data_IF_720749693627
#
_entry.id   IF_720749693627
#
_cell.length_a   1.000
_cell.length_b   1.000
_cell.length_c   1.000
_cell.angle_alpha   90.00
_cell.angle_beta   90.00
_cell.angle_gamma   90.00
#
_symmetry.space_group_name_H-M   'P 1'
#
loop_
_entity.id
_entity.type
_entity.pdbx_description
1 polymer ?
#
# COMPACT_ATOMS: atom_id res chain seq x y z
N UNK A 1 5.00 8.04 -5.35
CA UNK A 1 6.16 6.99 -4.43
C UNK A 1 6.72 8.83 -3.41
N UNK A 2 5.79 9.24 -3.53
CA UNK A 2 6.16 11.07 -2.45
C UNK A 2 7.53 11.30 -3.30
N UNK A 3 7.57 11.61 -4.26
CA UNK A 3 8.41 12.39 -4.97
C UNK A 3 7.77 13.46 -6.34
N UNK A 4 7.32 14.31 -6.33
CA UNK A 4 7.47 14.99 -5.16
C UNK A 4 6.73 14.96 -3.64
N UNK A 5 6.14 15.41 -2.98
CA UNK A 5 5.89 14.92 -1.87
C UNK A 5 4.30 15.00 -2.10
N UNK A 6 3.91 16.02 -2.79
CA UNK A 6 2.45 15.87 -3.28
C UNK A 6 2.32 14.80 -4.40
N UNK A 7 2.97 13.61 -4.72
CA UNK A 7 2.74 12.24 -5.20
C UNK A 7 2.50 10.97 -4.53
N UNK A 8 1.52 11.71 -3.84
CA UNK A 8 1.18 10.52 -2.92
C UNK A 8 -0.56 9.96 -2.89
N UNK A 9 -0.39 8.79 -2.60
CA UNK A 9 -2.20 8.71 -2.52
C UNK A 9 -2.29 7.59 -1.67
N UNK A 10 -3.69 6.88 -0.71
CA UNK A 10 -3.46 6.24 0.23
C UNK A 10 -3.38 4.91 0.88
N UNK A 11 -2.59 4.32 1.86
CA UNK A 11 -1.68 3.58 2.06
C UNK A 11 -1.64 2.71 0.79
N UNK A 12 -1.00 1.44 0.51
CA UNK A 12 -1.07 0.59 -0.81
C UNK A 12 -1.66 -0.61 0.11
N UNK A 13 -1.05 -0.81 1.19
CA UNK A 13 -1.58 -2.19 2.12
C UNK A 13 -3.15 -1.74 1.74
N UNK A 14 -3.77 -1.00 1.82
CA UNK A 14 -5.44 -1.10 1.82
C UNK A 14 -5.65 -1.99 0.45
N UNK A 15 -5.06 -2.25 -0.73
CA UNK A 15 -5.08 -2.23 -1.44
C UNK A 15 -5.21 -4.16 -2.16
N UNK A 16 -4.15 -4.46 -1.55
CA UNK A 16 -3.68 -5.96 -2.01
C UNK A 16 -2.88 -6.34 -0.30
N UNK A 17 -3.30 -7.64 0.23
CA UNK A 17 -2.90 -8.47 1.38
C UNK A 17 -1.39 -8.69 1.03
N UNK A 18 -1.10 -9.01 -0.17
CA UNK A 18 0.41 -9.14 -0.38
C UNK A 18 1.49 -8.27 -0.16
N UNK A 19 0.77 -6.62 -0.39
CA UNK A 19 1.87 -5.86 0.02
C UNK A 19 2.04 -5.13 1.37
N UNK A 20 0.97 -5.48 2.36
CA UNK A 20 0.59 -5.46 3.36
C UNK A 20 1.67 -6.39 3.98
N UNK A 21 1.62 -7.85 3.64
CA UNK A 21 2.61 -8.44 4.12
C UNK A 21 4.30 -8.14 4.42
N UNK A 22 4.11 -8.44 2.92
CA UNK A 22 5.87 -7.12 2.75
C UNK A 22 6.27 -6.00 3.53
N UNK A 23 5.71 -5.04 3.86
CA UNK A 23 5.64 -3.70 4.37
C UNK A 23 5.40 -4.30 6.10
N UNK A 24 5.25 -5.85 6.64
CA UNK A 24 5.33 -5.88 7.81
C UNK A 24 6.59 -6.04 8.29
N UNK A 25 6.94 -7.25 7.51
CA UNK A 25 8.45 -8.14 7.29
C UNK A 25 9.83 -6.99 7.49
N UNK A 26 9.34 -6.14 6.60
CA UNK A 26 10.10 -5.13 6.22
C UNK A 26 10.33 -3.81 7.90
N UNK A 27 9.60 -3.70 8.99
CA UNK A 27 9.74 -3.11 10.10
C UNK A 27 9.54 -4.03 11.31
N UNK A 28 10.02 -5.17 10.73
CA UNK A 28 10.71 -6.08 12.14
C UNK A 28 9.23 -6.52 12.87
N UNK A 29 8.04 -6.54 12.36
CA UNK A 29 7.24 -7.41 12.81
C UNK A 29 7.48 -8.76 13.13
N UNK A 30 6.91 -9.48 14.25
CA UNK A 30 7.28 -10.72 14.21
C UNK A 30 6.39 -11.45 13.26
N UNK A 31 6.72 -11.65 12.45
CA UNK A 31 5.97 -12.48 11.04
C UNK A 31 7.32 -13.83 11.21
N UNK A 32 6.52 -14.73 11.72
CA UNK A 32 7.25 -16.33 11.64
C UNK A 32 7.17 -16.71 10.43
N UNK A 33 8.36 -16.51 10.00
CA UNK A 33 8.55 -16.89 8.22
C UNK A 33 9.42 -18.30 8.58
N UNK A 34 9.56 -19.47 8.16
CA UNK A 34 9.80 -20.90 8.19
C UNK A 34 11.17 -20.61 7.16
N UNK A 35 12.23 -19.77 7.59
CA UNK A 35 13.33 -20.17 6.77
C UNK A 35 14.07 -21.01 6.72
N UNK A 36 14.03 -21.96 5.76
CA UNK A 36 15.03 -23.08 5.68
C UNK A 36 16.32 -22.90 5.14
N UNK A 37 17.24 -23.82 5.57
CA UNK A 37 19.09 -23.12 5.31
C UNK A 37 18.94 -23.27 3.58
N UNK A 38 18.40 -23.83 2.58
CA UNK A 38 18.44 -23.32 1.59
C UNK A 38 17.96 -21.68 1.27
N UNK A 39 17.26 -21.30 1.84
CA UNK A 39 17.09 -20.05 1.17
C UNK A 39 17.93 -18.94 2.02
N UNK A 40 19.18 -19.06 2.82
CA UNK A 40 19.98 -18.63 3.75
C UNK A 40 20.97 -19.08 2.52
N UNK A 41 21.39 -20.18 2.25
CA UNK A 41 22.69 -20.25 1.32
C UNK A 41 21.89 -19.86 -0.31
N UNK A 42 20.68 -19.59 -0.68
CA UNK A 42 20.66 -18.54 -1.87
C UNK A 42 20.63 -17.45 -1.85
N UNK A 43 20.95 -16.46 -0.36
CA UNK A 43 20.17 -15.05 -0.02
C UNK A 43 22.13 -14.73 0.22
N UNK A 44 23.04 -15.91 0.55
CA UNK A 44 24.29 -15.21 0.24
C UNK A 44 24.84 -15.49 -1.14
N UNK A 45 24.08 -16.45 -2.06
CA UNK A 45 25.24 -16.24 -3.38
C UNK A 45 24.57 -15.03 -3.94
N UNK A 46 22.99 -14.63 -3.90
CA UNK A 46 22.78 -12.72 -4.21
C UNK A 46 23.35 -12.09 -3.75
N UNK A 47 23.66 -12.70 -2.47
CA UNK A 47 24.80 -10.91 -1.64
C UNK A 47 26.53 -11.42 -2.44
N UNK A 48 26.61 -12.16 -2.46
CA UNK A 48 27.67 -12.33 -2.99
C UNK A 48 28.23 -11.57 -4.45
N UNK A 49 27.41 -12.26 -5.25
CA UNK A 49 27.17 -11.45 -6.37
C UNK A 49 26.62 -10.11 -6.92
N UNK A 50 25.94 -9.41 -5.99
CA UNK A 50 25.21 -8.09 -5.33
C UNK A 50 26.43 -7.50 -4.96
N UNK A 51 27.45 -7.78 -4.19
CA UNK A 51 28.56 -6.94 -3.31
C UNK A 51 30.28 -7.07 -4.44
N UNK A 52 30.01 -7.48 -5.64
CA UNK A 52 30.50 -7.48 -6.99
C UNK A 52 31.05 -6.38 -7.25
N UNK A 53 31.81 -5.60 -7.99
CA UNK A 53 32.04 -4.60 -8.64
C UNK A 53 32.18 -4.92 -10.31
N UNK A 54 31.39 -4.62 -10.97
CA UNK A 54 31.41 -4.85 -12.33
C UNK A 54 31.73 -3.34 -13.59
N UNK A 55 32.33 -3.68 -14.25
CA UNK A 55 33.17 -2.87 -15.28
C UNK A 55 31.96 -2.13 -15.71
N UNK A 56 30.64 -2.61 -15.94
CA UNK A 56 29.27 -1.92 -16.78
C UNK A 56 28.09 -2.42 -15.88
N UNK A 57 27.02 -1.75 -15.99
CA UNK A 57 25.18 -2.64 -15.58
C UNK A 57 25.04 -4.12 -16.44
N UNK A 58 25.40 -4.08 -17.86
CA UNK A 58 25.44 -5.53 -18.65
C UNK A 58 25.70 -6.50 -17.76
N UNK A 59 27.17 -6.30 -17.26
CA UNK A 59 28.01 -7.21 -16.92
C UNK A 59 27.29 -7.78 -15.10
N UNK A 60 27.19 -6.50 -14.28
CA UNK A 60 26.18 -6.68 -12.83
C UNK A 60 25.30 -7.78 -13.81
N UNK A 61 24.07 -7.10 -14.37
CA UNK A 61 22.47 -7.71 -14.45
C UNK A 61 22.99 -9.32 -15.08
N UNK A 62 23.39 -9.66 -15.69
CA UNK A 62 23.98 -10.83 -16.26
C UNK A 62 24.44 -11.50 -15.18
N UNK A 63 25.35 -11.44 -14.23
CA UNK A 63 25.94 -12.10 -12.59
C UNK A 63 24.70 -12.26 -11.73
N UNK A 64 23.89 -10.68 -11.51
CA UNK A 64 22.95 -10.97 -10.75
C UNK A 64 21.46 -11.78 -10.53
N UNK A 65 21.01 -12.03 -12.31
CA UNK A 65 19.80 -12.44 -12.62
C UNK A 65 19.32 -12.98 -12.19
N UNK A 66 20.56 -14.37 -12.19
CA UNK A 66 19.83 -16.05 -11.82
C UNK A 66 20.17 -15.90 -10.18
N UNK A 67 20.97 -15.71 -10.05
CA UNK A 67 20.82 -15.77 -7.92
C UNK A 67 19.67 -14.64 -7.62
N UNK A 68 19.57 -13.81 -8.23
CA UNK A 68 18.12 -12.97 -7.77
C UNK A 68 16.45 -13.75 -7.95
N UNK A 69 16.82 -14.79 -9.25
CA UNK A 69 15.77 -15.67 -9.70
C UNK A 69 15.34 -16.67 -8.91
N UNK A 70 16.37 -17.09 -8.61
CA UNK A 70 16.33 -18.57 -7.56
C UNK A 70 15.78 -17.69 -6.49
N UNK A 71 16.26 -16.61 -5.98
CA UNK A 71 16.14 -16.59 -4.48
C UNK A 71 14.60 -16.00 -4.35
N UNK A 72 14.11 -15.14 -5.29
CA UNK A 72 12.60 -15.15 -5.34
C UNK A 72 11.69 -15.92 -5.54
N UNK A 73 12.18 -17.31 -6.30
CA UNK A 73 12.11 -18.55 -6.90
C UNK A 73 10.82 -18.08 -8.02
N UNK A 74 10.96 -16.74 -9.16
CA UNK A 74 10.79 -16.66 -10.07
C UNK A 74 11.62 -16.03 -11.41
N UNK A 75 11.50 -16.60 -12.42
CA UNK A 75 12.34 -15.93 -13.50
C UNK A 75 11.76 -15.10 -14.49
N UNK A 76 13.10 -14.12 -14.67
CA UNK A 76 12.65 -12.80 -14.63
C UNK A 76 13.40 -12.32 -16.24
N UNK A 77 12.29 -11.41 -17.02
CA UNK A 77 12.89 -11.68 -18.67
C UNK A 77 13.11 -9.81 -18.55
N UNK A 78 13.96 -9.12 -19.13
CA UNK A 78 13.80 -8.24 -19.63
C UNK A 78 12.72 -7.86 -20.34
N UNK A 79 12.07 -6.77 -19.96
CA UNK A 79 10.72 -5.90 -20.33
C UNK A 79 11.01 -4.13 -21.15
N UNK A 80 10.11 -4.45 -22.07
CA UNK A 80 10.39 -2.89 -23.22
C UNK A 80 8.94 -2.52 -22.70
N UNK A 81 8.53 -1.23 -22.61
CA UNK A 81 7.62 -0.80 -22.34
C UNK A 81 7.45 0.03 -23.04
N UNK A 82 6.09 0.60 -23.63
CA UNK A 82 6.13 1.56 -25.18
C UNK A 82 6.12 3.04 -24.13
N UNK A 83 6.29 4.17 -24.29
CA UNK A 83 6.46 5.26 -23.98
C UNK A 83 6.44 6.53 -25.12
N UNK A 84 5.03 7.40 -25.50
CA UNK A 84 4.39 7.77 -26.13
C UNK A 84 5.85 7.91 -27.67
N UNK A 85 6.99 8.48 -27.41
CA UNK A 85 7.78 9.19 -28.39
C UNK A 85 9.40 7.96 -28.32
N UNK A 86 8.91 6.70 -27.18
CA UNK A 86 10.21 6.04 -27.10
C UNK A 86 10.11 4.89 -26.22
N UNK A 87 10.85 3.98 -26.14
CA UNK A 87 10.70 2.66 -25.80
C UNK A 87 11.74 2.50 -24.13
N UNK A 88 11.17 2.65 -23.28
CA UNK A 88 11.67 2.30 -21.67
C UNK A 88 12.04 0.21 -21.29
N UNK A 89 13.34 0.58 -21.48
CA UNK A 89 13.86 -1.13 -21.43
C UNK A 89 14.11 -1.61 -20.02
N UNK A 90 13.53 -2.26 -19.53
CA UNK A 90 14.09 -2.80 -17.93
C UNK A 90 14.16 -4.33 -17.73
N UNK A 91 15.56 -4.01 -16.75
CA UNK A 91 16.62 -5.34 -16.42
C UNK A 91 15.46 -6.90 -16.22
N UNK A 92 14.41 -6.46 -15.62
CA UNK A 92 13.68 -7.30 -15.17
C UNK A 92 12.20 -7.18 -15.46
N UNK A 93 11.02 -8.01 -15.69
CA UNK A 93 9.82 -7.98 -15.68
C UNK A 93 9.04 -9.78 -15.51
N UNK A 94 7.83 -9.88 -15.00
CA UNK A 94 7.59 -10.74 -14.95
C UNK A 94 5.75 -10.45 -15.32
N UNK A 95 5.33 -10.54 -15.91
CA UNK A 95 4.17 -10.18 -16.05
C UNK A 95 3.26 -12.15 -16.33
N UNK A 96 1.59 -11.58 -15.72
CA UNK A 96 0.25 -12.80 -15.76
C UNK A 96 -0.48 -12.50 -16.70
N UNK A 97 -0.78 -13.23 -17.09
CA UNK A 97 -2.08 -13.37 -18.12
C UNK A 97 -3.23 -13.29 -17.56
N UNK A 98 -3.91 -11.80 -17.87
CA UNK A 98 -5.44 -11.47 -16.85
C UNK A 98 -6.32 -11.15 -18.08
N UNK A 99 -7.00 -12.17 -18.37
CA UNK A 99 -8.19 -11.79 -19.25
C UNK A 99 -7.74 -11.51 -20.39
N UNK A 100 -6.98 -12.02 -21.22
CA UNK A 100 -6.20 -11.90 -22.67
C UNK A 100 -5.39 -11.05 -22.74
N UNK A 101 -4.97 -10.30 -21.65
CA UNK A 101 -4.01 -9.19 -21.42
C UNK A 101 -2.99 -9.41 -20.50
N UNK A 102 -1.95 -8.64 -20.28
CA UNK A 102 -0.70 -9.20 -19.43
C UNK A 102 -0.53 -7.99 -18.20
N UNK A 103 -0.87 -8.50 -17.09
CA UNK A 103 -0.26 -8.03 -15.76
C UNK A 103 0.76 -7.56 -15.47
N UNK A 104 1.37 -6.95 -15.27
CA UNK A 104 2.87 -6.55 -14.55
C UNK A 104 2.41 -7.21 -12.75
N UNK A 105 3.50 -8.30 -12.70
CA UNK A 105 3.52 -8.59 -11.25
C UNK A 105 4.72 -8.27 -10.60
N UNK A 106 6.04 -7.99 -11.63
CA UNK A 106 7.11 -7.47 -10.87
C UNK A 106 8.11 -6.51 -12.11
N UNK A 107 8.59 -5.33 -12.34
CA UNK A 107 9.06 -5.15 -12.65
C UNK A 107 10.51 -4.58 -11.93
N UNK A 108 11.26 -4.82 -12.55
CA UNK A 108 13.12 -4.87 -11.93
C UNK A 108 14.38 -3.93 -12.83
N UNK A 109 14.39 -2.96 -11.84
CA UNK A 109 15.61 -2.15 -12.73
C UNK A 109 17.43 -2.09 -11.89
N UNK A 110 17.92 -2.18 -12.54
CA UNK A 110 19.46 -3.06 -11.42
C UNK A 110 20.18 -2.18 -12.24
N UNK A 111 21.04 -0.78 -11.44
CA UNK A 111 21.82 -0.16 -11.97
C UNK A 111 23.47 -0.20 -11.34
N UNK A 112 24.75 -0.09 -12.51
CA UNK A 112 25.50 -0.94 -11.56
C UNK A 112 26.16 -0.21 -10.03
N UNK A 113 26.00 0.88 -9.93
CA UNK A 113 26.13 1.36 -8.37
C UNK A 113 25.31 2.69 -8.38
N UNK A 114 25.08 3.07 -7.19
CA UNK A 114 24.27 4.26 -6.71
C UNK A 114 25.07 5.63 -7.43
N UNK A 115 23.78 6.37 -7.82
CA UNK A 115 24.92 7.54 -8.84
C UNK A 115 25.16 7.40 -10.33
N UNK A 116 25.33 6.17 -10.72
CA UNK A 116 24.99 5.66 -12.11
C UNK A 116 23.99 6.21 -13.09
N UNK A 117 24.72 6.83 -14.56
CA UNK A 117 23.79 7.84 -15.12
C UNK A 117 23.00 8.91 -14.89
N UNK A 118 23.02 8.83 -13.62
CA UNK A 118 21.98 9.93 -13.18
C UNK A 118 20.78 10.10 -12.71
N UNK A 119 20.50 8.98 -12.59
CA UNK A 119 19.04 8.34 -12.79
C UNK A 119 18.73 6.95 -11.84
N UNK A 120 17.38 7.51 -10.79
CA UNK A 120 17.22 6.73 -9.79
C UNK A 120 16.07 5.49 -10.36
N UNK A 121 16.45 4.57 -10.03
CA UNK A 121 16.18 3.09 -10.39
C UNK A 121 14.58 3.17 -9.09
N UNK A 122 14.42 3.44 -8.44
CA UNK A 122 13.15 3.64 -7.76
C UNK A 122 12.52 4.50 -9.08
N UNK A 123 12.97 5.46 -9.22
CA UNK A 123 11.81 6.49 -9.74
C UNK A 123 11.68 5.78 -10.97
N UNK A 124 12.62 5.23 -12.12
CA UNK A 124 12.28 4.91 -13.09
C UNK A 124 12.17 3.49 -13.08
N UNK A 125 11.30 2.46 -12.07
CA UNK A 125 10.55 1.70 -11.81
C UNK A 125 8.86 2.01 -11.68
N UNK A 126 9.00 2.91 -10.89
CA UNK A 126 7.57 3.90 -10.79
C UNK A 126 6.98 4.46 -12.19
N UNK A 127 7.89 5.08 -12.88
CA UNK A 127 7.44 5.55 -14.57
C UNK A 127 7.28 3.97 -15.68
N UNK A 128 7.76 3.07 -15.22
CA UNK A 128 7.67 2.15 -16.02
C UNK A 128 6.42 1.49 -15.69
N UNK A 129 6.39 1.81 -14.44
CA UNK A 129 4.12 0.97 -14.14
C UNK A 129 3.40 1.93 -14.33
N UNK A 130 3.56 3.16 -14.25
CA UNK A 130 2.78 4.22 -14.97
C UNK A 130 2.25 4.34 -16.13
N UNK A 131 4.13 3.61 -17.02
CA UNK A 131 3.53 3.58 -18.98
C UNK A 131 3.07 2.74 -18.90
N UNK A 132 3.11 1.47 -18.35
CA UNK A 132 2.97 0.43 -18.66
C UNK A 132 1.57 0.31 -18.57
N UNK A 133 0.56 0.33 -17.37
CA UNK A 133 -0.83 0.50 -17.24
C UNK A 133 -1.43 1.51 -17.66
N UNK A 134 -0.39 2.59 -18.15
CA UNK A 134 -1.10 4.22 -18.51
C UNK A 134 -1.95 3.38 -20.09
N UNK A 135 -1.28 2.56 -20.76
CA UNK A 135 -1.49 2.02 -22.41
C UNK A 135 -2.50 0.38 -22.19
N UNK A 136 -2.69 0.01 -21.04
CA UNK A 136 -3.34 -1.41 -20.49
C UNK A 136 -4.73 -0.92 -19.76
N UNK A 137 -5.43 -0.58 -20.79
CA UNK A 137 -6.87 -0.30 -20.06
C UNK A 137 -7.88 -1.60 -19.58
N UNK A 138 -7.42 -2.91 -20.39
CA UNK A 138 -8.21 -3.67 -20.13
C UNK A 138 -8.33 -4.13 -18.83
N UNK A 139 -6.89 -3.93 -17.84
CA UNK A 139 -6.48 -4.70 -16.78
C UNK A 139 -6.40 -3.68 -15.49
N UNK A 140 -6.31 -2.43 -16.27
CA UNK A 140 -7.34 -1.11 -15.37
C UNK A 140 -8.05 -0.94 -15.07
N UNK A 141 -9.30 -1.94 -15.87
CA UNK A 141 -10.80 -2.17 -15.88
C UNK A 141 -11.40 -2.82 -14.88
N UNK A 142 -10.48 -4.01 -14.24
CA UNK A 142 -11.11 -5.16 -14.00
C UNK A 142 -10.01 -5.25 -12.47
N UNK A 143 -8.96 -4.41 -12.20
CA UNK A 143 -8.28 -4.38 -10.67
C UNK A 143 -7.67 -3.23 -10.52
N UNK A 144 -7.09 -3.28 -9.37
CA UNK A 144 -6.12 -2.05 -9.00
C UNK A 144 -4.87 -2.36 -9.37
N UNK A 145 -3.96 -3.19 -10.38
CA UNK A 145 -3.20 -3.46 -11.02
C UNK A 145 -2.12 -3.57 -9.92
N UNK A 146 -2.14 -4.24 -8.60
CA UNK A 146 -1.37 -4.45 -7.36
C UNK A 146 0.39 -5.16 -8.22
N UNK A 147 1.63 -4.62 -8.19
CA UNK A 147 2.94 -4.88 -8.54
C UNK A 147 3.86 -4.78 -7.86
N UNK A 148 4.60 -5.68 -7.54
CA UNK A 148 6.15 -5.40 -6.94
C UNK A 148 7.15 -4.73 -8.22
N UNK A 149 7.95 -3.17 -7.79
CA UNK A 149 9.03 -2.97 -7.92
C UNK A 149 10.32 -3.40 -7.18
N UNK A 150 11.35 -3.70 -7.72
CA UNK A 150 12.69 -4.12 -7.14
C UNK A 150 13.66 -2.78 -7.88
N UNK A 151 14.13 -2.60 -7.09
CA UNK A 151 15.12 -1.21 -7.49
C UNK A 151 16.20 -1.59 -6.95
N UNK A 152 17.15 -2.44 -8.00
CA UNK A 152 18.77 -2.49 -7.55
C UNK A 152 19.12 -0.77 -7.91
N UNK A 153 20.61 -0.80 -7.13
CA UNK A 153 21.69 -0.08 -7.54
C UNK A 153 23.17 -0.40 -6.63
N UNK A 154 23.82 -1.20 -7.51
CA UNK A 154 24.78 -2.06 -6.79
C UNK A 154 24.62 -3.01 -5.47
N UNK A 155 25.27 -3.23 -4.70
CA UNK A 155 24.36 -3.84 -3.14
C UNK A 155 23.77 -3.10 -2.44
N UNK A 156 22.65 -2.25 -3.16
CA UNK A 156 21.63 -1.59 -2.53
C UNK A 156 20.28 -2.06 -3.20
N UNK A 157 19.29 -2.68 -2.27
CA UNK A 157 18.56 -3.19 -2.67
C UNK A 157 17.14 -2.24 -2.23
N UNK A 158 15.78 -1.73 -3.09
CA UNK A 158 14.62 -1.15 -2.45
C UNK A 158 13.60 -2.40 -3.02
N UNK A 159 12.70 -2.83 -2.20
CA UNK A 159 11.38 -2.99 -2.90
C UNK A 159 10.23 -2.38 -2.50
N UNK A 160 9.42 -1.82 -3.56
CA UNK A 160 8.61 -0.70 -3.46
C UNK A 160 6.87 -1.77 -3.73
N UNK A 161 6.03 -1.43 -3.72
CA UNK A 161 4.88 -1.87 -4.23
C UNK A 161 4.50 -0.68 -5.03
N UNK A 162 3.21 -0.76 -5.76
CA UNK A 162 2.70 -0.21 -6.52
C UNK A 162 1.23 -0.73 -7.47
N UNK A 163 0.22 0.39 -7.45
CA UNK A 163 -0.96 0.00 -7.18
C UNK A 163 -1.79 1.24 -8.46
N UNK A 164 -2.31 0.84 -9.66
CA UNK A 164 -3.10 1.51 -10.26
C UNK A 164 -4.48 1.77 -10.31
N UNK A 165 -5.57 3.18 -9.38
CA UNK A 165 -6.31 3.52 -9.02
C UNK A 165 -6.73 4.40 -10.42
N UNK A 166 -6.98 5.50 -9.38
CA UNK A 166 -7.61 6.60 -10.32
C UNK A 166 -6.26 7.42 -11.14
N UNK A 167 -5.03 7.30 -10.07
CA UNK A 167 -3.68 7.16 -11.18
C UNK A 167 -2.61 6.20 -9.82
N UNK A 168 -1.77 6.38 -10.94
CA UNK A 168 -0.52 5.33 -10.51
C UNK A 168 -0.23 5.33 -8.91
N UNK A 169 -0.17 5.16 -7.90
CA UNK A 169 0.21 5.19 -5.88
C UNK A 169 0.90 3.95 -6.08
N UNK A 170 2.60 4.34 -6.28
CA UNK A 170 4.06 3.40 -5.79
C UNK A 170 4.44 4.22 -4.18
N UNK A 171 4.53 3.17 -3.25
CA UNK A 171 4.98 3.47 -2.07
C UNK A 171 6.29 2.49 -1.79
N UNK A 172 6.92 2.95 -1.16
CA UNK A 172 8.17 2.14 -0.78
C UNK A 172 8.08 0.83 0.46
N UNK A 173 8.44 -0.01 0.25
CA UNK A 173 7.71 -1.55 1.47
C UNK A 173 8.98 -1.63 1.90
N UNK A 174 10.33 -1.29 1.90
CA UNK A 174 11.49 -1.37 2.06
C UNK A 174 12.43 -0.27 1.79
N UNK A 175 13.46 0.03 2.97
CA UNK A 175 14.40 1.30 2.73
C UNK A 175 15.27 0.54 1.34
N UNK A 176 16.61 1.49 1.03
CA UNK A 176 17.52 0.86 0.26
C UNK A 176 18.23 0.15 1.51
N UNK A 177 17.79 -1.68 1.54
CA UNK A 177 19.03 -2.04 2.04
C UNK A 177 19.75 -2.92 1.58
N UNK A 178 20.91 -2.78 2.41
CA UNK A 178 22.51 -3.48 1.85
C UNK A 178 22.26 -5.38 1.68
N UNK A 179 22.45 -5.53 0.42
CA UNK A 179 22.12 -6.58 0.24
C UNK A 179 23.69 -7.52 -0.35
N UNK A 180 24.70 -7.02 -0.18
CA UNK A 180 26.10 -7.26 0.10
C UNK A 180 26.67 -8.32 0.66
N UNK A 181 25.75 -9.46 1.46
CA UNK A 181 26.57 -9.71 2.51
C UNK A 181 27.22 -8.93 3.89
N UNK A 182 27.06 -8.90 5.24
CA UNK A 182 28.00 -8.67 6.04
C UNK A 182 28.44 -9.95 6.83
N UNK A 183 29.88 -10.32 7.05
CA UNK A 183 30.95 -11.23 7.34
C UNK A 183 30.15 -11.63 8.79
N UNK A 184 30.06 -10.67 9.80
CA UNK A 184 29.71 -10.37 11.00
C UNK A 184 28.45 -10.05 11.49
N UNK A 185 27.32 -10.13 10.67
CA UNK A 185 26.04 -9.49 10.95
C UNK A 185 25.40 -10.52 10.37
N UNK A 186 24.68 -11.70 11.22
CA UNK A 186 23.65 -13.19 10.67
C UNK A 186 22.60 -12.22 10.46
N UNK A 187 21.82 -10.62 11.68
CA UNK A 187 20.99 -10.17 11.16
C UNK A 187 20.47 -9.47 10.00
N UNK A 188 21.56 -9.41 9.70
CA UNK A 188 21.38 -8.55 8.43
C UNK A 188 21.02 -9.64 6.98
N UNK A 189 21.77 -10.60 7.43
CA UNK A 189 21.81 -11.68 6.23
C UNK A 189 20.13 -12.33 6.48
N UNK A 190 19.52 -12.79 8.09
CA UNK A 190 18.34 -12.78 8.41
C UNK A 190 17.07 -12.05 7.58
N UNK A 191 17.63 -10.50 7.98
CA UNK A 191 16.48 -9.47 7.67
C UNK A 191 16.20 -9.77 6.11
N UNK A 192 17.22 -9.62 5.03
CA UNK A 192 17.31 -9.88 3.56
C UNK A 192 16.42 -11.29 3.70
N UNK A 193 16.81 -12.39 4.13
CA UNK A 193 16.52 -13.14 3.62
C UNK A 193 14.89 -13.26 3.53
N UNK A 194 14.31 -12.57 4.66
CA UNK A 194 12.70 -13.05 5.13
C UNK A 194 12.37 -11.88 4.21
N UNK A 195 13.34 -10.53 3.76
CA UNK A 195 12.67 -9.81 2.95
C UNK A 195 12.29 -10.59 1.06
N UNK A 196 13.50 -11.08 0.67
CA UNK A 196 13.26 -12.49 -0.39
C UNK A 196 12.38 -13.14 0.05
N UNK A 197 12.61 -13.81 0.52
CA UNK A 197 11.36 -14.90 0.80
C UNK A 197 10.10 -14.60 1.00
N UNK A 198 9.63 -13.42 1.39
CA UNK A 198 7.68 -12.36 1.72
C UNK A 198 8.22 -12.07 0.28
N UNK A 199 9.12 -11.57 -0.76
CA UNK A 199 8.83 -11.35 -1.93
C UNK A 199 8.26 -11.82 -3.19
N UNK A 200 9.28 -13.58 -2.64
CA UNK A 200 8.49 -14.51 -3.45
C UNK A 200 7.76 -14.90 -2.89
N UNK A 201 6.78 -15.03 -1.68
CA UNK A 201 5.46 -15.43 -1.72
C UNK A 201 4.29 -14.56 -2.33
N UNK A 202 4.72 -12.75 -1.91
CA UNK A 202 4.02 -11.94 -2.49
C UNK A 202 3.68 -12.28 -4.14
N UNK A 203 4.76 -12.04 -4.91
CA UNK A 203 4.77 -12.56 -6.58
C UNK A 203 3.74 -13.80 -6.37
N UNK A 204 3.90 -14.81 -5.96
CA UNK A 204 2.94 -15.98 -6.27
C UNK A 204 1.93 -15.71 -6.03
N UNK A 205 1.45 -14.97 -4.56
CA UNK A 205 -0.12 -14.22 -4.35
C UNK A 205 -0.39 -13.17 -5.54
N UNK A 206 0.51 -12.37 -6.09
CA UNK A 206 0.02 -11.55 -7.20
C UNK A 206 -0.48 -12.60 -8.79
N UNK A 207 0.48 -13.74 -8.42
CA UNK A 207 0.10 -14.33 -9.91
C UNK A 207 -1.36 -14.90 -9.94
N UNK A 208 -1.21 -15.74 -8.92
CA UNK A 208 -2.85 -16.31 -8.30
C UNK A 208 -3.80 -15.28 -8.51
N UNK A 209 -3.99 -14.18 -7.81
CA UNK A 209 -4.71 -12.82 -7.79
C UNK A 209 -5.26 -12.39 -9.51
N UNK A 210 -3.80 -12.17 -9.91
CA UNK A 210 -3.98 -12.34 -11.77
C UNK A 210 -4.70 -13.47 -12.53
N UNK A 211 -4.34 -14.83 -12.06
CA UNK A 211 -5.10 -15.91 -12.51
C UNK A 211 -6.56 -16.39 -12.54
N UNK A 212 -7.16 -15.85 -11.32
CA UNK A 212 -8.42 -15.92 -10.19
C UNK A 212 -9.07 -14.92 -11.19
N UNK A 213 -8.36 -13.48 -11.81
CA UNK A 213 -9.32 -12.97 -12.32
C UNK A 213 -9.51 -13.48 -13.90
N UNK A 214 -8.80 -13.80 -14.71
CA UNK A 214 -9.11 -14.44 -15.93
C UNK A 214 -10.12 -15.30 -15.46
N UNK A 215 -10.28 -15.94 -14.59
CA UNK A 215 -11.34 -17.50 -15.16
C UNK A 215 -12.76 -16.88 -14.68
N UNK A 216 -12.99 -15.01 -14.16
CA UNK A 216 -14.33 -14.96 -13.91
C UNK A 216 -14.45 -14.14 -14.73
N UNK A 217 -13.78 -13.85 -16.51
CA UNK A 217 -14.30 -12.96 -17.15
C UNK A 217 -13.88 -11.68 -16.72
N UNK A 218 -13.96 -10.64 -17.41
CA UNK A 218 -14.06 -9.06 -17.16
C UNK A 218 -14.66 -8.38 -17.03
N UNK A 219 -15.64 -8.72 -15.95
CA UNK A 219 -16.65 -7.91 -14.65
C UNK A 219 -15.80 -6.81 -14.24
N UNK A 220 -16.32 -5.64 -14.85
CA UNK A 220 -15.72 -4.69 -14.30
C UNK A 220 -15.76 -4.63 -12.49
N UNK A 221 -15.03 -4.89 -11.57
CA UNK A 221 -15.55 -4.64 -10.37
C UNK A 221 -15.29 -3.26 -10.25
N UNK A 222 -16.66 -2.66 -9.60
CA UNK A 222 -16.36 -1.17 -9.14
C UNK A 222 -15.65 -0.76 -7.88
N UNK A 223 -15.85 -1.76 -7.21
CA UNK A 223 -14.77 -1.63 -6.20
C UNK A 223 -13.15 -1.15 -6.09
N UNK A 224 -12.71 -1.36 -7.34
CA UNK A 224 -11.21 -1.62 -7.86
C UNK A 224 -10.41 -0.38 -6.75
N UNK A 225 -11.14 0.38 -6.96
CA UNK A 225 -10.65 1.75 -6.49
C UNK A 225 -10.51 2.06 -4.57
N UNK A 226 -10.90 1.16 -4.23
CA UNK A 226 -11.05 1.35 -3.09
C UNK A 226 -10.97 0.16 -2.30
N UNK A 227 -10.25 0.50 -0.90
CA UNK A 227 -9.69 -0.88 0.04
C UNK A 227 -10.03 -2.21 -0.31
N UNK A 228 -9.52 -3.21 0.13
CA UNK A 228 -9.91 -4.70 -0.50
C UNK A 228 -10.87 -5.20 0.54
N UNK A 229 -10.62 -4.73 1.85
CA UNK A 229 -11.47 -5.14 3.17
C UNK A 229 -12.43 -4.23 3.10
N UNK A 230 -13.84 -5.22 2.91
CA UNK A 230 -15.20 -4.89 2.53
C UNK A 230 -16.35 -5.38 3.45
N UNK A 231 -15.81 -5.72 5.11
CA UNK A 231 -16.94 -6.23 5.96
C UNK A 231 -16.66 -6.46 7.51
N UNK A 232 -16.61 -6.50 8.59
CA UNK A 232 -16.19 -5.97 10.02
C UNK A 232 -16.96 -7.43 10.90
N UNK A 233 -16.69 -7.47 12.23
CA UNK A 233 -17.40 -8.58 12.73
C UNK A 233 -17.90 -7.56 13.93
N UNK A 234 -19.23 -7.76 14.57
CA UNK A 234 -19.87 -7.51 15.45
C UNK A 234 -19.98 -8.49 16.32
N UNK A 235 -20.22 -8.64 17.40
CA UNK A 235 -20.59 -9.96 18.60
C UNK A 235 -20.13 -11.26 17.75
N UNK A 236 -19.59 -11.35 17.01
CA UNK A 236 -19.20 -12.89 16.14
C UNK A 236 -20.10 -12.76 14.35
N UNK A 237 -20.85 -11.94 14.28
CA UNK A 237 -21.46 -11.48 13.03
C UNK A 237 -20.98 -10.87 12.17
N UNK A 238 -20.47 -11.03 10.73
CA UNK A 238 -19.72 -10.39 9.60
C UNK A 238 -20.75 -9.43 9.14
N UNK A 239 -20.68 -8.17 9.33
CA UNK A 239 -21.64 -7.56 8.56
C UNK A 239 -20.59 -6.90 7.51
N UNK A 240 -20.84 -7.23 6.21
CA UNK A 240 -20.31 -7.05 4.45
C UNK A 240 -21.30 -5.68 4.28
N UNK A 241 -20.43 -4.61 3.40
CA UNK A 241 -20.24 -3.46 2.66
C UNK A 241 -19.58 -3.26 1.64
N UNK A 242 -20.33 -2.55 0.83
CA UNK A 242 -19.64 -2.02 -0.54
C UNK A 242 -19.25 -0.43 -0.23
N UNK A 243 -18.10 -0.05 -1.18
CA UNK A 243 -17.41 1.59 -0.65
C UNK A 243 -18.55 2.35 -1.42
N UNK A 244 -19.00 3.72 -1.48
CA UNK A 244 -19.34 4.49 -2.26
C UNK A 244 -18.63 5.58 -2.78
N UNK A 245 -17.77 6.25 -2.14
CA UNK A 245 -16.97 7.32 -2.39
C UNK A 245 -15.87 7.51 -0.97
N UNK A 246 -14.91 8.44 -1.43
CA UNK A 246 -14.05 9.39 -0.33
C UNK A 246 -14.95 10.17 0.38
N UNK A 247 -14.62 10.47 1.89
CA UNK A 247 -16.02 11.50 2.62
C UNK A 247 -15.47 12.86 1.85
N UNK A 248 -13.88 12.89 1.89
CA UNK A 248 -13.29 14.05 1.64
C UNK A 248 -12.87 13.89 -0.05
N UNK A 249 -13.59 14.13 -0.95
CA UNK A 249 -13.48 14.18 -2.69
C UNK A 249 -12.32 15.20 -2.79
N UNK A 250 -11.27 15.29 -3.37
CA UNK A 250 -10.46 16.41 -3.64
C UNK A 250 -11.25 17.21 -4.94
N UNK A 251 -12.15 18.26 -4.30
CA UNK A 251 -12.78 19.24 -5.29
C UNK A 251 -12.18 20.85 -5.37
N UNK A 252 -10.44 20.48 -5.52
CA UNK A 252 -10.26 21.76 -6.03
C UNK A 252 -9.24 21.28 -7.10
N UNK A 253 -8.73 22.16 -8.14
CA UNK A 253 -7.91 22.78 -8.67
C UNK A 253 -6.67 22.09 -9.16
N UNK A 254 -6.27 22.24 -7.25
CA UNK A 254 -5.26 21.79 -6.70
C UNK A 254 -5.24 20.46 -6.07
N UNK A 255 -4.24 19.85 -6.93
CA UNK A 255 -4.04 18.35 -6.47
C UNK A 255 -3.70 17.98 -4.68
N UNK A 256 -4.73 17.99 -3.71
CA UNK A 256 -4.55 17.72 -2.36
C UNK A 256 -4.23 16.04 -2.21
N UNK A 257 -3.59 15.83 -2.26
CA UNK A 257 -3.19 14.50 -1.90
C UNK A 257 -4.10 14.08 -0.80
N UNK A 258 -5.12 12.85 -1.40
CA UNK A 258 -6.15 12.12 -0.08
C UNK A 258 -5.27 12.34 0.81
N UNK A 259 -4.93 13.49 2.01
CA UNK A 259 -4.63 13.41 3.39
C UNK A 259 -5.06 12.18 4.53
N UNK A 260 -6.50 11.63 4.13
CA UNK A 260 -6.86 10.66 5.11
C UNK A 260 -7.62 9.66 4.91
N UNK A 261 -7.74 7.98 4.32
CA UNK A 261 -7.95 7.15 3.90
C UNK A 261 -9.68 6.60 4.78
N UNK A 262 -10.46 7.65 4.42
CA UNK A 262 -11.89 7.66 5.26
C UNK A 262 -13.18 7.71 3.71
N UNK A 263 -13.88 7.19 4.04
CA UNK A 263 -14.65 6.55 2.69
C UNK A 263 -16.28 6.63 3.09
N UNK A 264 -17.30 6.88 2.66
CA UNK A 264 -18.51 6.17 2.86
C UNK A 264 -18.65 5.08 2.05
N UNK A 265 -19.17 4.23 2.75
CA UNK A 265 -19.93 2.88 2.14
C UNK A 265 -21.04 2.57 2.52
N UNK A 266 -21.95 1.28 2.70
CA UNK A 266 -23.39 1.22 2.99
C UNK A 266 -23.12 -0.04 3.02
N UNK A 267 -23.35 -0.53 4.02
CA UNK A 267 -24.05 -1.94 4.83
C UNK A 267 -24.95 -2.45 3.53
N UNK A 268 -24.57 -3.99 3.12
CA UNK A 268 -25.39 -5.05 2.36
C UNK A 268 -26.55 -5.07 2.96
N UNK A 269 -26.99 -5.42 4.20
CA UNK A 269 -27.92 -6.16 4.58
C UNK A 269 -28.85 -4.67 5.06
N UNK A 270 -29.08 -4.40 6.18
CA UNK A 270 -29.41 -3.34 6.76
C UNK A 270 -29.47 -2.17 5.98
N UNK A 271 -28.71 -1.64 4.50
CA UNK A 271 -28.44 -0.63 4.15
C UNK A 271 -28.44 0.98 4.54
N UNK A 272 -28.02 0.38 5.98
CA UNK A 272 -26.78 1.46 6.85
C UNK A 272 -25.89 2.68 6.16
N UNK A 273 -25.48 3.86 5.77
CA UNK A 273 -24.53 4.09 5.27
C UNK A 273 -23.52 4.52 6.73
N UNK A 274 -22.29 4.14 6.60
CA UNK A 274 -21.37 4.12 7.40
C UNK A 274 -19.97 4.91 7.04
N UNK A 275 -18.93 5.40 7.92
CA UNK A 275 -17.41 5.67 7.76
C UNK A 275 -16.86 4.96 7.95
N UNK A 276 -16.18 4.18 6.93
CA UNK A 276 -15.09 3.51 7.19
C UNK A 276 -13.38 4.31 7.42
N UNK A 277 -12.90 4.07 8.32
CA UNK A 277 -11.49 5.11 8.58
C UNK A 277 -10.42 4.28 8.49
N UNK A 278 -9.16 4.51 7.76
CA UNK A 278 -8.16 3.78 8.78
C UNK A 278 -7.00 4.75 8.57
N UNK A 279 -6.20 4.35 9.91
CA UNK A 279 -5.39 5.37 10.94
C UNK A 279 -4.46 4.46 11.79
N UNK A 280 -2.95 5.00 11.48
CA UNK A 280 -1.91 3.88 12.55
C UNK A 280 -2.08 4.24 13.56
N UNK A 281 -3.33 5.02 14.38
CA UNK A 281 -3.71 5.12 15.87
C UNK A 281 -4.71 5.39 15.72
N UNK A 282 -5.72 4.34 16.46
CA UNK A 282 -6.98 5.04 17.07
C UNK A 282 -6.92 4.55 18.64
N UNK A 283 -7.53 5.46 19.19
CA UNK A 283 -7.74 4.88 20.51
C UNK A 283 -9.08 4.75 20.97
N UNK A 284 -9.90 3.48 21.14
CA UNK A 284 -11.44 3.62 20.96
C UNK A 284 -12.18 3.50 22.17
N UNK A 285 -11.67 3.41 23.65
CA UNK A 285 -11.92 4.04 24.41
C UNK A 285 -12.28 5.26 24.27
N UNK A 286 -11.00 6.38 24.17
CA UNK A 286 -11.58 7.66 24.03
C UNK A 286 -12.45 8.12 23.14
N UNK A 287 -12.38 7.79 21.93
CA UNK A 287 -13.45 7.70 20.65
C UNK A 287 -15.27 7.70 21.44
N UNK A 288 -15.33 6.30 22.23
CA UNK A 288 -16.87 5.91 22.62
C UNK A 288 -17.13 7.29 23.74
N UNK A 289 -16.12 7.32 24.67
CA UNK A 289 -16.29 8.49 25.75
C UNK A 289 -16.98 10.03 25.13
N UNK A 290 -16.26 10.36 23.96
CA UNK A 290 -15.98 11.87 22.77
C UNK A 290 -18.12 11.22 22.33
N UNK A 291 -18.05 10.09 22.04
CA UNK A 291 -19.38 9.91 21.41
C UNK A 291 -20.53 9.38 22.34
N UNK A 292 -20.13 9.37 23.47
CA UNK A 292 -21.42 9.30 24.57
C UNK A 292 -21.61 11.00 25.40
N UNK A 293 -21.03 11.65 25.20
CA UNK A 293 -20.68 13.62 25.26
C UNK A 293 -21.36 14.03 24.24
N UNK A 294 -21.85 13.14 22.62
CA UNK A 294 -22.89 13.96 21.57
C UNK A 294 -21.15 14.71 20.84
N UNK A 295 -19.84 14.61 21.12
CA UNK A 295 -18.78 14.93 20.35
C UNK A 295 -17.63 14.84 19.29
N UNK A 296 -18.50 13.20 18.96
CA UNK A 296 -17.87 12.47 18.09
C UNK A 296 -18.70 11.43 17.53
N UNK A 297 -19.27 10.97 16.10
CA UNK A 297 -20.22 9.49 15.60
C UNK A 297 -20.12 8.40 16.64
N UNK A 298 -21.31 7.75 16.70
CA UNK A 298 -21.00 6.27 17.43
C UNK A 298 -19.57 5.84 16.97
N UNK A 299 -18.84 4.80 17.31
CA UNK A 299 -18.36 4.01 17.21
C UNK A 299 -18.57 2.22 16.83
N UNK A 300 -19.14 2.51 15.49
CA UNK A 300 -19.45 0.76 15.81
C UNK A 300 -18.41 -0.38 15.33
N UNK A 301 -16.97 -0.73 15.09
CA UNK A 301 -15.64 -0.76 15.35
C UNK A 301 -14.37 -0.71 15.20
N UNK A 302 -13.53 -0.73 15.55
CA UNK A 302 -12.27 -0.91 15.76
C UNK A 302 -11.47 -2.39 15.51
N UNK A 303 -10.77 -2.58 14.23
CA UNK A 303 -9.95 -3.84 14.77
C UNK A 303 -8.77 -4.44 15.46
N UNK A 304 -8.72 -3.06 15.99
CA UNK A 304 -7.37 -3.21 17.15
C UNK A 304 -8.43 -4.28 18.31
N UNK A 305 -9.38 -4.02 18.52
CA UNK A 305 -10.59 -4.94 19.44
C UNK A 305 -10.82 -6.51 18.97
N UNK A 306 -10.44 -6.61 17.40
CA UNK A 306 -10.87 -7.63 16.87
C UNK A 306 -10.00 -8.57 16.68
N UNK A 307 -9.24 -9.88 17.33
CA UNK A 307 -8.48 -10.35 16.59
C UNK A 307 -8.32 -11.03 15.33
N UNK A 308 -9.49 -11.34 14.37
CA UNK A 308 -9.80 -11.65 13.23
C UNK A 308 -10.27 -11.28 12.60
N UNK A 309 -9.48 -9.53 12.89
CA UNK A 309 -9.49 -8.78 11.88
C UNK A 309 -8.33 -8.93 10.63
N UNK A 310 -8.43 -7.95 9.31
CA UNK A 310 -7.64 -8.14 8.38
C UNK A 310 -6.35 -7.49 8.78
N UNK A 311 -5.39 -8.12 8.30
CA UNK A 311 -3.98 -7.63 8.41
C UNK A 311 -3.71 -6.61 7.42
N UNK A 312 -3.66 -5.05 8.03
CA UNK A 312 -3.53 -3.78 7.29
C UNK A 312 -2.07 -3.31 7.72
N UNK A 313 -1.21 -4.23 7.88
CA UNK A 313 0.57 -3.52 8.27
C UNK A 313 0.33 -2.55 8.96
N UNK A 314 -0.18 -2.46 10.32
CA UNK A 314 -0.22 -1.54 11.29
C UNK A 314 -1.20 -0.43 11.03
N UNK A 315 -2.33 -0.30 10.29
CA UNK A 315 -3.17 0.26 10.21
C UNK A 315 -4.50 -0.35 11.10
N UNK A 316 -5.33 0.67 11.72
CA UNK A 316 -6.12 0.05 12.11
C UNK A 316 -7.15 0.74 11.37
N UNK A 317 -8.83 -0.18 10.89
CA UNK A 317 -9.73 0.21 10.61
C UNK A 317 -10.70 0.11 11.48
N UNK A 318 -11.78 2.05 11.23
CA UNK A 318 -12.47 2.35 12.31
C UNK A 318 -13.62 2.57 11.56
N UNK A 319 -15.08 1.83 11.82
CA UNK A 319 -15.78 1.97 11.39
C UNK A 319 -16.91 2.93 12.09
N UNK A 320 -17.12 3.83 11.80
CA UNK A 320 -18.56 4.72 12.49
C UNK A 320 -19.53 4.75 11.64
N UNK A 321 -20.30 5.35 12.94
CA UNK A 321 -21.60 5.99 12.38
C UNK A 321 -21.88 7.31 11.05
N UNK A 322 -22.25 7.09 9.76
CA UNK A 322 -22.77 8.55 9.26
C UNK A 322 -23.35 9.30 9.58
N UNK A 323 -23.23 10.49 10.11
CA UNK A 323 -23.80 11.72 10.08
C UNK A 323 -24.24 12.27 8.85
N UNK A 324 -25.36 12.73 8.47
CA UNK A 324 -25.99 13.66 7.60
C UNK A 324 -25.92 15.15 7.97
N UNK A 325 -24.73 15.84 7.47
CA UNK A 325 -24.79 17.18 7.70
C UNK A 325 -23.31 17.90 7.21
N UNK A 326 -23.38 18.85 7.52
CA UNK A 326 -21.79 20.19 7.08
C UNK A 326 -20.97 19.60 8.36
N UNK A 327 -19.80 19.67 7.97
CA UNK A 327 -18.87 20.17 8.81
C UNK A 327 -18.57 21.27 9.32
N UNK A 328 -18.36 21.50 10.34
CA UNK A 328 -17.83 23.03 10.96
C UNK A 328 -17.16 24.22 9.70
N UNK A 329 -16.33 23.51 9.16
CA UNK A 329 -15.94 24.49 8.49
C UNK A 329 -16.33 24.66 6.82
N UNK A 330 -17.34 24.25 6.69
CA UNK A 330 -18.24 24.64 5.51
C UNK A 330 -19.11 25.33 6.02
N UNK A 331 -19.64 25.09 7.58
CA UNK A 331 -20.73 25.87 8.01
C UNK A 331 -20.70 27.51 8.30
N UNK A 332 -18.79 27.64 8.72
CA UNK A 332 -18.64 28.60 9.19
C UNK A 332 -17.31 29.49 8.67
N UNK A 333 -16.55 28.81 8.00
CA UNK A 333 -15.35 28.98 7.45
C UNK A 333 -14.36 29.41 7.93
N UNK A 334 -13.46 30.26 7.79
CA UNK A 334 -12.55 30.80 8.68
C UNK A 334 -12.96 31.75 9.98
N UNK A 335 -14.17 32.09 10.34
CA UNK A 335 -15.02 32.06 11.21
C UNK A 335 -15.34 31.45 12.65
N UNK A 336 -14.65 30.12 12.34
CA UNK A 336 -14.55 29.26 13.44
C UNK A 336 -14.00 30.02 14.92
N UNK A 337 -15.09 30.45 15.65
CA UNK A 337 -14.51 31.65 16.51
C UNK A 337 -14.09 30.65 17.56
N UNK A 338 -13.33 31.11 18.91
CA UNK A 338 -13.27 30.38 20.48
C UNK A 338 -14.15 29.70 20.90
N UNK A 339 -15.21 29.79 20.55
CA UNK A 339 -16.14 29.20 21.44
C UNK A 339 -15.86 27.54 21.23
N UNK A 340 -15.60 27.06 20.18
CA UNK A 340 -15.19 25.43 20.38
C UNK A 340 -14.07 25.40 20.45
N UNK A 341 -13.22 26.26 20.71
CA UNK A 341 -11.77 25.85 21.93
C UNK A 341 -11.77 25.11 23.26
N UNK A 342 -13.64 26.44 23.52
CA UNK A 342 -13.56 26.18 24.73
C UNK A 342 -14.93 24.94 25.72
N UNK A 343 -15.46 24.41 24.80
CA UNK A 343 -15.97 23.33 24.17
C UNK A 343 -15.23 21.46 24.69
N UNK A 344 -13.98 21.79 23.20
CA UNK A 344 -12.99 21.17 23.50
C UNK A 344 -12.23 20.75 24.20
N UNK A 345 -11.77 21.73 25.04
CA UNK A 345 -10.62 22.05 26.27
C UNK A 345 -11.30 21.02 27.39
N UNK A 346 -12.13 21.19 27.54
CA UNK A 346 -12.95 20.50 28.78
C UNK A 346 -12.63 18.37 29.08
N UNK A 347 -13.23 17.83 27.63
CA UNK A 347 -12.83 16.54 27.09
C UNK A 347 -11.27 16.51 26.83
N UNK A 348 -10.92 17.21 26.54
CA UNK A 348 -9.13 16.97 25.73
C UNK A 348 -8.61 16.73 27.16
N UNK A 349 -9.09 17.75 28.02
CA UNK A 349 -7.84 17.90 29.35
C UNK A 349 -8.41 16.30 29.95
N UNK A 350 -9.04 15.53 30.11
CA UNK A 350 -9.56 13.91 30.72
C UNK A 350 -8.67 13.25 29.70
N UNK A 351 -8.76 13.66 28.25
CA UNK A 351 -7.87 12.50 27.46
C UNK A 351 -6.51 12.98 26.71
N UNK A 352 -5.68 13.09 27.48
CA UNK A 352 -4.28 13.45 26.71
C UNK A 352 -3.49 12.35 26.17
N UNK A 353 -4.06 11.76 24.63
CA UNK A 353 -2.92 11.43 23.52
C UNK A 353 -3.61 12.16 22.27
N UNK A 354 -2.81 13.19 21.61
CA UNK A 354 -3.20 13.28 20.83
C UNK A 354 -3.59 12.76 19.00
N UNK A 355 -5.38 12.95 19.38
CA UNK A 355 -6.10 12.28 18.10
C UNK A 355 -7.17 12.59 17.61
N UNK A 356 -7.33 14.28 17.21
CA UNK A 356 -8.52 15.00 16.67
C UNK A 356 -8.42 15.56 16.15
N UNK A 357 -8.93 15.35 15.01
CA UNK A 357 -8.79 15.96 13.51
C UNK A 357 -9.93 15.43 12.66
N UNK A 358 -11.14 16.09 12.86
CA UNK A 358 -12.51 16.32 12.03
C UNK A 358 -13.34 15.03 12.02
N UNK A 359 -14.20 15.37 12.85
CA UNK A 359 -15.77 15.13 12.25
C UNK A 359 -16.69 16.31 14.00
N UNK A 360 -16.98 17.56 13.43
CA UNK A 360 -17.89 18.27 14.20
C UNK A 360 -19.03 18.66 13.26
N UNK A 361 -20.13 17.31 13.64
CA UNK A 361 -21.24 17.84 13.15
C UNK A 361 -22.53 18.88 14.25
N UNK A 362 -22.50 19.89 13.75
CA UNK A 362 -23.65 20.90 14.95
C UNK A 362 -24.73 20.68 14.40
N UNK A 363 -25.31 19.20 14.73
CA UNK A 363 -26.97 19.24 14.65
C UNK A 363 -27.38 20.36 15.71
N UNK A 364 -27.88 21.71 15.01
CA UNK A 364 -29.06 22.67 15.43
C UNK A 364 -30.41 21.78 15.17
N UNK A 365 -30.66 21.15 16.03
CA UNK A 365 -32.65 21.67 15.95
C UNK A 365 -33.05 22.94 16.75
N UNK A 366 -33.61 23.33 15.48
CA UNK A 366 -34.63 24.10 15.60
C UNK A 366 -36.57 23.58 15.45
#
# INVERSE_FOLDING_TARGET
NGRPSTNCGIPIQLYHPSLAKTLRISRGDAVEIDLKPETYSVTHSLSHFSAALYSNEGKRVAATRTPLGVAICHGLSTLSVPCDDYTMEFDGGLTEVCGGAQALVVLEVDKNEVGTDGRDPSHQCSLGFRSYYARNEPIRNSCCCPTFLTAIAGPWMCILGAVYVESAVVQQLTDFIWIGSHPYDDRKLELVTRILATLRTGIAELQEFNRALSNRGVPHDSQRFFPFVRYYSVEGCVVNFSYRSYLFPDTSDTPKSPSKAMFIATTEVERRDIIVKFTQRCNAEAHRHLATEGLTPELLYCSKEDPNSADLAGLVMTVMEHIDGKTAYEQYGDRLTSTLSIRLRRPLASCMTETLSLVISVTQTS
#
